data_IF_812092972740
#
_entry.id   IF_812092972740
#
_cell.length_a   1.000
_cell.length_b   1.000
_cell.length_c   1.000
_cell.angle_alpha   90.00
_cell.angle_beta   90.00
_cell.angle_gamma   90.00
#
_symmetry.space_group_name_H-M   'P 1'
#
loop_
_entity.id
_entity.type
_entity.pdbx_description
1 polymer ?
#
# COMPACT_ATOMS: atom_id res chain seq x y z
N UNK A 1 -9.81 -1.63 -14.79
CA UNK A 1 -9.43 -0.73 -13.63
C UNK A 1 -10.72 -0.50 -13.22
N UNK A 2 -12.02 -0.54 -12.38
CA UNK A 2 -13.19 -0.20 -12.07
C UNK A 2 -13.39 0.68 -10.82
N UNK A 3 -12.30 0.48 -9.74
CA UNK A 3 -11.93 0.75 -8.70
C UNK A 3 -10.58 1.58 -8.30
N UNK A 4 -10.47 2.96 -8.11
CA UNK A 4 -9.07 3.18 -7.83
C UNK A 4 -9.10 3.48 -6.16
N UNK A 5 -7.80 2.90 -5.71
CA UNK A 5 -7.88 2.77 -4.36
C UNK A 5 -7.37 3.88 -4.06
N UNK A 6 -7.84 4.63 -2.45
CA UNK A 6 -7.49 5.64 -2.00
C UNK A 6 -7.86 5.52 -0.56
N UNK A 7 -7.58 6.13 0.65
CA UNK A 7 -7.68 6.17 1.62
C UNK A 7 -8.41 7.57 1.93
N UNK A 8 -9.58 7.61 2.48
CA UNK A 8 -10.24 8.55 2.85
C UNK A 8 -10.19 9.59 4.34
N UNK A 9 -9.96 10.51 4.82
CA UNK A 9 -9.87 10.75 6.19
C UNK A 9 -11.25 11.49 6.18
N UNK A 10 -12.24 10.59 7.12
CA UNK A 10 -14.03 11.00 7.33
C UNK A 10 -13.65 11.23 8.80
N UNK A 11 -13.01 11.96 9.29
CA UNK A 11 -12.47 13.19 10.64
C UNK A 11 -13.48 13.85 10.06
N UNK A 12 -14.34 14.51 11.48
CA UNK A 12 -15.41 15.51 10.78
C UNK A 12 -16.28 15.37 9.77
N UNK A 13 -15.98 14.29 9.25
CA UNK A 13 -17.53 14.19 7.94
C UNK A 13 -18.62 13.74 8.19
N UNK A 14 -20.01 14.14 7.50
CA UNK A 14 -21.27 13.91 7.90
C UNK A 14 -21.23 12.42 7.21
N UNK A 15 -22.06 11.25 8.07
CA UNK A 15 -21.98 9.88 7.41
C UNK A 15 -23.64 9.34 7.89
N UNK A 16 -24.01 9.47 6.57
CA UNK A 16 -25.85 8.72 6.67
C UNK A 16 -25.79 7.28 6.45
N UNK A 17 -26.15 6.71 7.46
CA UNK A 17 -26.48 5.00 7.36
C UNK A 17 -27.93 4.80 6.98
N UNK A 18 -28.57 4.75 6.11
CA UNK A 18 -29.92 4.17 5.83
C UNK A 18 -29.87 2.47 6.10
N UNK A 19 -30.60 2.15 7.44
CA UNK A 19 -31.07 0.93 7.84
C UNK A 19 -30.22 0.68 9.64
N UNK A 20 -30.96 -0.27 10.07
CA UNK A 20 -30.47 -0.27 11.65
C UNK A 20 -30.26 -1.83 11.63
N UNK A 21 -30.12 -2.80 10.66
CA UNK A 21 -29.39 -4.11 11.19
C UNK A 21 -28.28 -4.56 11.08
N UNK A 22 -27.87 -5.61 10.85
CA UNK A 22 -26.67 -6.27 11.14
C UNK A 22 -25.41 -5.96 10.17
N UNK A 23 -26.05 -5.68 9.13
CA UNK A 23 -24.88 -5.20 7.70
C UNK A 23 -24.47 -3.39 8.45
N UNK A 24 -25.41 -2.81 8.89
CA UNK A 24 -25.36 -1.24 9.65
C UNK A 24 -24.40 -1.51 10.43
N UNK A 25 -24.77 -2.09 11.71
CA UNK A 25 -23.37 -2.57 12.37
C UNK A 25 -22.15 -2.79 12.33
N UNK A 26 -21.73 -3.36 11.42
CA UNK A 26 -20.45 -3.87 10.78
C UNK A 26 -20.19 -2.09 9.85
N UNK A 27 -20.59 -1.29 9.68
CA UNK A 27 -19.98 -0.74 8.67
C UNK A 27 -20.15 0.96 9.58
N UNK A 28 -20.95 0.74 10.43
CA UNK A 28 -21.00 2.15 11.66
C UNK A 28 -19.78 1.44 12.38
N UNK A 29 -19.35 0.60 13.08
CA UNK A 29 -17.94 0.40 13.92
C UNK A 29 -16.64 1.17 13.36
N UNK A 30 -16.69 0.70 11.68
CA UNK A 30 -16.04 1.14 10.90
C UNK A 30 -15.48 2.95 10.54
N UNK A 31 -16.80 2.86 10.57
CA UNK A 31 -16.61 4.41 10.36
C UNK A 31 -16.64 5.19 11.37
N UNK A 32 -16.93 4.53 12.93
CA UNK A 32 -17.00 5.42 13.93
C UNK A 32 -15.14 5.55 14.27
N UNK A 33 -14.71 4.37 14.06
CA UNK A 33 -13.06 4.04 14.18
C UNK A 33 -12.73 5.33 13.15
N UNK A 34 -12.95 5.52 12.09
CA UNK A 34 -12.11 6.54 11.58
C UNK A 34 -12.47 7.60 11.83
N UNK A 35 -13.54 7.98 12.98
CA UNK A 35 -14.09 8.76 13.26
C UNK A 35 -14.95 9.85 12.56
N UNK A 36 -15.77 9.05 12.07
CA UNK A 36 -16.86 9.69 11.03
C UNK A 36 -17.55 10.24 11.99
N UNK A 37 -18.81 11.62 11.72
CA UNK A 37 -20.03 11.69 12.75
C UNK A 37 -21.10 10.69 11.57
N UNK A 38 -21.45 9.90 12.29
CA UNK A 38 -22.39 8.56 12.09
C UNK A 38 -24.16 9.52 11.83
N UNK A 39 -24.82 8.97 11.54
CA UNK A 39 -26.17 9.12 11.49
C UNK A 39 -27.08 7.96 11.04
N UNK A 40 -27.61 7.34 11.77
CA UNK A 40 -28.16 5.76 11.13
C UNK A 40 -29.67 6.43 11.46
N UNK A 41 -30.15 6.20 10.21
CA UNK A 41 -31.53 6.49 10.14
C UNK A 41 -32.72 4.92 9.60
N UNK A 42 -33.29 4.64 10.44
CA UNK A 42 -33.95 3.60 10.80
C UNK A 42 -35.05 3.47 11.43
N UNK A 43 -36.25 3.03 11.10
CA UNK A 43 -38.02 2.55 12.02
C UNK A 43 -37.32 1.66 12.88
N UNK A 44 -36.29 0.86 12.82
CA UNK A 44 -35.66 -0.26 14.04
C UNK A 44 -33.96 0.21 13.91
N UNK A 45 -33.51 -0.36 15.23
CA UNK A 45 -32.30 -0.17 15.32
C UNK A 45 -31.85 -1.54 16.12
N UNK A 46 -30.93 -2.17 15.89
CA UNK A 46 -30.03 -3.05 16.39
C UNK A 46 -29.51 -2.62 17.60
N UNK A 47 -29.78 -3.88 18.50
CA UNK A 47 -28.96 -3.17 20.30
C UNK A 47 -27.71 -2.75 20.56
N UNK A 48 -26.77 -3.47 19.47
CA UNK A 48 -25.27 -3.19 19.20
C UNK A 48 -25.19 -1.45 18.50
N UNK A 49 -25.98 -0.94 17.85
CA UNK A 49 -26.07 0.38 17.60
C UNK A 49 -26.86 1.27 18.38
N UNK A 50 -27.68 0.54 19.43
CA UNK A 50 -28.18 1.95 20.31
C UNK A 50 -27.29 1.84 21.83
N UNK A 51 -26.28 0.87 21.57
CA UNK A 51 -25.35 1.21 22.89
C UNK A 51 -24.30 2.37 22.25
N UNK A 52 -24.15 2.28 21.24
CA UNK A 52 -23.59 3.66 20.65
C UNK A 52 -24.24 4.80 20.63
N UNK A 53 -25.73 5.08 20.38
CA UNK A 53 -26.60 5.75 20.38
C UNK A 53 -26.10 6.50 22.23
N UNK A 54 -26.33 5.85 22.73
CA UNK A 54 -26.08 5.78 24.56
C UNK A 54 -25.24 6.24 25.26
N UNK A 55 -24.20 6.01 24.37
CA UNK A 55 -22.70 6.73 24.59
C UNK A 55 -22.24 8.12 23.74
N UNK A 56 -23.43 8.03 23.54
CA UNK A 56 -23.30 9.49 22.59
C UNK A 56 -22.03 9.58 21.12
N UNK A 57 -21.81 8.30 20.59
CA UNK A 57 -21.07 8.35 19.41
C UNK A 57 -21.85 8.27 17.86
N UNK A 58 -22.98 7.97 18.31
CA UNK A 58 -23.65 8.51 16.98
C UNK A 58 -25.17 8.87 17.13
N UNK A 59 -25.55 9.60 16.19
CA UNK A 59 -27.30 10.12 15.91
C UNK A 59 -27.92 8.89 15.26
N UNK A 60 -28.83 8.71 15.91
CA UNK A 60 -30.06 7.99 16.02
C UNK A 60 -31.52 8.75 14.79
N UNK A 61 -32.08 8.48 13.92
CA UNK A 61 -33.12 9.13 13.43
C UNK A 61 -34.07 7.77 13.35
N UNK A 62 -35.18 7.69 14.37
CA UNK A 62 -36.72 6.63 13.85
C UNK A 62 -37.43 7.09 13.40
N UNK A 63 -37.25 6.69 11.81
CA UNK A 63 -38.32 7.17 10.46
C UNK A 63 -37.47 6.14 9.66
N UNK A 64 -38.49 6.38 8.83
CA UNK A 64 -38.52 5.73 6.71
C UNK A 64 -37.82 7.01 6.57
N UNK A 65 -37.10 6.46 5.55
CA UNK A 65 -36.05 7.26 4.50
C UNK A 65 -37.30 8.07 4.02
N UNK A 66 -36.62 9.42 3.97
CA UNK A 66 -37.23 10.67 2.68
C UNK A 66 -36.07 11.36 1.82
N UNK A 67 -36.31 11.37 0.89
CA UNK A 67 -35.18 12.45 -0.12
C UNK A 67 -34.50 13.76 0.65
N UNK A 68 -35.18 14.07 1.69
CA UNK A 68 -34.80 15.64 2.08
C UNK A 68 -33.79 15.32 3.44
N UNK A 69 -33.48 13.36 3.65
CA UNK A 69 -33.02 13.45 4.52
C UNK A 69 -31.23 13.70 4.64
N UNK A 70 -31.14 13.29 3.02
CA UNK A 70 -29.79 13.68 2.58
C UNK A 70 -29.10 14.88 2.61
N UNK A 71 -29.70 15.92 3.48
CA UNK A 71 -29.47 16.91 3.38
C UNK A 71 -28.06 17.28 4.32
N UNK A 72 -26.85 17.67 4.24
CA UNK A 72 -25.84 18.20 5.13
C UNK A 72 -24.78 16.63 5.43
N UNK A 73 -24.90 15.77 4.09
CA UNK A 73 -24.28 14.68 4.58
C UNK A 73 -22.88 14.57 3.37
N UNK A 74 -21.79 13.98 3.64
CA UNK A 74 -21.00 14.08 2.62
C UNK A 74 -20.89 12.72 2.20
N UNK A 75 -21.33 12.00 2.61
CA UNK A 75 -21.34 10.30 2.34
C UNK A 75 -22.69 9.49 3.00
N UNK A 76 -23.23 8.36 1.89
CA UNK A 76 -24.70 7.87 2.73
C UNK A 76 -24.24 6.14 2.36
N UNK A 77 -24.64 5.62 3.40
CA UNK A 77 -24.54 4.02 3.23
C UNK A 77 -25.74 3.54 3.01
N UNK A 78 -26.49 2.70 2.14
CA UNK A 78 -27.68 1.92 1.96
C UNK A 78 -27.59 0.37 2.42
N UNK A 79 -28.03 -0.23 3.53
CA UNK A 79 -27.72 -0.94 4.06
C UNK A 79 -29.23 -1.80 4.59
N UNK A 80 -29.93 -1.90 3.95
CA UNK A 80 -31.13 -2.25 4.50
C UNK A 80 -31.50 -3.87 3.32
N UNK A 81 -32.38 -4.59 3.70
CA UNK A 81 -33.27 -5.78 3.12
C UNK A 81 -33.45 -4.82 1.89
N UNK A 82 -34.24 -3.79 1.74
CA UNK A 82 -35.06 -3.49 0.77
C UNK A 82 -34.20 -2.70 -0.50
N UNK A 83 -33.88 -3.91 -1.37
CA UNK A 83 -33.15 -3.57 -2.92
C UNK A 83 -34.05 -2.17 -3.47
N UNK A 84 -34.94 -2.05 -3.47
CA UNK A 84 -35.59 -0.74 -4.19
C UNK A 84 -35.13 0.55 -3.67
N UNK A 85 -35.34 0.45 -2.18
CA UNK A 85 -35.03 1.34 -1.25
C UNK A 85 -33.73 1.86 -1.44
N UNK A 86 -32.94 0.68 -1.27
CA UNK A 86 -31.40 1.02 -1.53
C UNK A 86 -30.80 1.63 -3.06
N UNK A 87 -31.48 1.62 -3.78
CA UNK A 87 -31.52 1.77 -5.63
C UNK A 87 -32.46 3.35 -5.50
N UNK A 88 -33.40 3.79 -5.13
CA UNK A 88 -33.80 4.99 -4.87
C UNK A 88 -32.89 5.66 -3.87
N UNK A 89 -32.26 5.35 -2.50
CA UNK A 89 -30.90 6.14 -2.30
C UNK A 89 -30.27 6.60 -2.85
N UNK A 90 -29.11 5.67 -3.50
CA UNK A 90 -28.04 5.70 -4.56
C UNK A 90 -28.54 7.11 -5.26
N UNK A 91 -29.95 6.53 -6.41
CA UNK A 91 -30.38 7.70 -7.24
C UNK A 91 -30.25 9.06 -5.99
N UNK A 92 -30.68 9.29 -5.26
CA UNK A 92 -31.20 10.63 -4.88
C UNK A 92 -30.04 11.00 -4.26
N UNK A 93 -28.80 10.24 -3.39
CA UNK A 93 -27.99 10.70 -3.24
C UNK A 93 -26.66 11.59 -4.22
N UNK A 94 -26.76 10.34 -5.61
CA UNK A 94 -26.29 10.20 -6.88
C UNK A 94 -26.67 12.03 -7.62
N UNK A 95 -27.43 12.48 -7.26
CA UNK A 95 -28.09 13.41 -7.82
C UNK A 95 -27.79 14.79 -7.50
N UNK A 96 -27.32 14.78 -5.91
CA UNK A 96 -26.93 15.84 -5.27
C UNK A 96 -24.83 15.80 -4.95
N UNK A 97 -24.68 14.65 -6.00
CA UNK A 97 -23.35 14.59 -5.57
C UNK A 97 -22.61 14.10 -4.21
N UNK A 98 -23.32 13.64 -3.93
CA UNK A 98 -23.28 12.90 -2.44
C UNK A 98 -22.30 11.06 -3.25
N UNK A 99 -21.34 10.88 -2.29
CA UNK A 99 -20.73 9.34 -2.55
C UNK A 99 -21.63 8.37 -1.61
N UNK A 100 -22.00 7.15 -2.20
CA UNK A 100 -22.84 6.56 -1.94
C UNK A 100 -21.98 4.95 -2.43
N UNK A 101 -22.28 4.46 -0.67
CA UNK A 101 -22.28 2.75 -1.24
C UNK A 101 -23.28 1.86 -0.39
N UNK A 102 -24.10 1.31 -1.84
CA UNK A 102 -25.07 0.27 -1.29
C UNK A 102 -24.60 -0.79 -1.33
N UNK A 103 -24.49 -1.53 -0.20
CA UNK A 103 -23.94 -2.64 0.44
C UNK A 103 -24.66 -4.05 -0.33
N UNK A 104 -23.83 -4.64 -1.00
CA UNK A 104 -23.44 -6.18 -1.58
C UNK A 104 -23.97 -5.55 -3.34
N UNK A 105 -24.54 -4.89 -3.46
CA UNK A 105 -24.77 -3.93 -5.01
C UNK A 105 -23.37 -2.91 -5.90
N UNK A 106 -22.27 -3.73 -6.49
CA UNK A 106 -21.30 -2.92 -6.90
C UNK A 106 -21.81 -1.94 -7.89
N UNK A 107 -23.07 -2.47 -8.21
CA UNK A 107 -23.27 -1.45 -9.71
C UNK A 107 -23.68 -0.12 -9.27
N UNK A 108 -23.85 0.07 -7.96
CA UNK A 108 -25.01 1.34 -7.25
C UNK A 108 -23.83 1.74 -6.01
N UNK A 109 -22.31 1.80 -6.94
CA UNK A 109 -21.74 2.20 -5.26
C UNK A 109 -20.96 3.20 -6.29
N UNK A 110 -20.84 4.36 -5.24
CA UNK A 110 -18.84 5.10 -5.94
C UNK A 110 -18.00 4.90 -5.42
N UNK A 111 -17.69 3.87 -3.91
CA UNK A 111 -16.98 3.03 -3.70
C UNK A 111 -17.49 1.70 -3.02
N UNK A 112 -16.33 1.29 -2.55
CA UNK A 112 -16.54 -0.25 -1.87
C UNK A 112 -15.88 -0.42 -0.78
N UNK A 113 -16.48 -1.13 0.27
CA UNK A 113 -15.36 -1.51 1.25
C UNK A 113 -14.58 -2.52 1.31
N UNK A 114 -13.05 -2.32 1.31
CA UNK A 114 -11.96 -3.57 0.84
C UNK A 114 -11.98 -4.24 2.29
N UNK A 115 -11.50 -5.42 2.14
CA UNK A 115 -10.88 -6.63 3.31
C UNK A 115 -9.50 -5.44 3.94
N UNK A 116 -9.48 -5.35 5.15
CA UNK A 116 -8.33 -4.31 6.17
C UNK A 116 -7.48 -5.16 6.59
N UNK A 117 -6.14 -4.88 6.44
CA UNK A 117 -5.59 -4.92 7.82
C UNK A 117 -5.42 -3.44 8.67
N UNK A 118 -5.49 -3.71 9.55
CA UNK A 118 -5.14 -2.22 10.28
C UNK A 118 -4.21 -2.39 11.54
N UNK A 119 -3.07 -1.74 11.22
CA UNK A 119 -1.84 -1.65 12.06
C UNK A 119 -1.40 0.17 12.10
N UNK A 120 -2.53 1.12 12.61
CA UNK A 120 -2.69 2.14 12.77
C UNK A 120 -1.36 2.98 13.18
N UNK A 121 -0.73 3.87 12.56
CA UNK A 121 -1.01 4.07 11.31
C UNK A 121 -1.05 3.42 9.89
N UNK A 122 -0.05 2.49 10.24
CA UNK A 122 0.16 1.27 8.57
C UNK A 122 -1.56 0.86 8.57
N UNK A 123 -2.16 0.93 7.33
CA UNK A 123 -3.06 0.12 6.56
C UNK A 123 -2.68 -0.43 5.59
N UNK A 124 -3.35 -1.46 5.20
CA UNK A 124 -3.60 -2.64 4.06
C UNK A 124 -4.77 -2.62 3.62
N UNK A 125 -5.24 -2.26 2.37
CA UNK A 125 -6.38 -2.44 1.32
C UNK A 125 -6.43 -3.35 0.72
N UNK A 126 -7.12 -4.40 0.71
CA UNK A 126 -7.63 -5.56 -0.70
C UNK A 126 -8.75 -5.46 -0.87
N UNK A 127 -8.45 -5.69 -2.06
CA UNK A 127 -9.82 -5.48 -3.43
C UNK A 127 -9.92 -6.38 -4.08
N UNK A 128 -10.65 -7.44 -4.72
CA UNK A 128 -11.11 -7.60 -5.76
C UNK A 128 -12.43 -7.35 -6.66
N UNK A 129 -12.76 -6.01 -6.37
CA UNK A 129 -14.19 -5.25 -6.92
C UNK A 129 -15.39 -6.30 -6.87
N UNK A 130 -15.54 -6.87 -5.33
CA UNK A 130 -16.30 -7.78 -5.47
C UNK A 130 -16.62 -9.50 -6.38
N UNK A 131 -15.59 -9.73 -7.49
CA UNK A 131 -15.56 -10.46 -7.89
C UNK A 131 -15.03 -11.99 -6.77
N UNK A 132 -13.96 -12.01 -5.87
CA UNK A 132 -13.62 -13.13 -5.15
C UNK A 132 -13.53 -12.40 -3.63
N UNK A 133 -14.80 -12.53 -2.68
CA UNK A 133 -14.47 -12.41 -1.69
C UNK A 133 -13.28 -13.12 -0.47
N UNK A 134 -13.79 -14.07 -1.10
CA UNK A 134 -13.14 -15.63 -0.07
C UNK A 134 -11.47 -15.48 -0.48
N UNK A 135 -11.27 -15.13 -2.03
CA UNK A 135 -9.73 -15.31 -1.97
C UNK A 135 -9.09 -13.71 -1.06
N UNK A 136 -10.09 -12.74 -1.01
CA UNK A 136 -9.74 -11.39 -0.43
C UNK A 136 -9.72 -11.61 0.94
N UNK A 137 -10.39 -12.63 1.57
CA UNK A 137 -10.28 -13.02 3.00
C UNK A 137 -9.27 -13.81 3.17
N UNK A 138 -8.88 -14.47 2.43
CA UNK A 138 -7.31 -15.29 2.08
C UNK A 138 -6.28 -14.42 2.26
N UNK A 139 -6.20 -13.38 1.67
CA UNK A 139 -5.14 -12.70 1.45
C UNK A 139 -4.94 -11.74 2.75
N UNK A 140 -6.25 -11.11 3.22
CA UNK A 140 -6.06 -10.44 4.43
C UNK A 140 -5.46 -11.88 5.36
N UNK A 141 -5.87 -12.82 5.64
CA UNK A 141 -5.51 -13.83 6.95
C UNK A 141 -4.28 -13.72 6.31
N UNK A 142 -3.47 -14.10 5.76
CA UNK A 142 -1.85 -13.93 5.19
C UNK A 142 -1.66 -12.47 5.32
N UNK A 143 -2.13 -11.50 5.35
CA UNK A 143 -1.12 -10.51 5.48
C UNK A 143 -1.08 -10.10 6.99
N UNK A 144 -2.38 -10.46 8.30
CA UNK A 144 -2.50 -10.30 9.64
C UNK A 144 -1.33 -10.96 10.14
N UNK A 145 -1.21 -12.30 9.58
CA UNK A 145 0.14 -12.98 10.35
C UNK A 145 1.92 -12.51 9.79
N UNK A 146 1.36 -12.02 8.81
CA UNK A 146 3.17 -11.39 8.05
C UNK A 146 3.21 -9.88 8.92
N UNK A 147 2.37 -9.05 9.06
CA UNK A 147 2.48 -7.50 10.01
C UNK A 147 2.73 -8.07 10.93
N UNK A 148 4.05 -7.36 11.82
CA UNK A 148 3.96 -7.31 12.98
C UNK A 148 3.31 -6.31 14.26
N UNK A 149 2.68 -6.34 15.01
CA UNK A 149 1.57 -5.35 16.12
C UNK A 149 2.61 -4.28 16.54
N UNK A 150 3.89 -4.56 16.06
CA UNK A 150 4.44 -3.46 16.57
C UNK A 150 4.82 -2.10 15.64
N UNK A 151 4.31 -2.11 14.54
CA UNK A 151 4.17 -1.28 13.48
C UNK A 151 3.80 0.40 13.48
N UNK A 152 2.22 0.37 14.45
CA UNK A 152 2.19 1.52 14.84
C UNK A 152 3.36 2.35 15.58
N UNK A 153 4.12 1.72 16.72
CA UNK A 153 5.12 1.80 17.24
C UNK A 153 6.20 2.72 16.59
N UNK A 154 6.55 1.95 15.31
CA UNK A 154 7.61 1.90 14.35
C UNK A 154 7.26 3.29 13.18
N UNK A 155 6.29 3.17 12.94
CA UNK A 155 5.82 4.16 12.27
C UNK A 155 5.68 5.88 13.06
N UNK A 156 5.10 5.70 14.16
CA UNK A 156 5.54 7.01 15.28
C UNK A 156 6.99 7.31 15.43
N UNK A 157 7.48 6.48 15.81
CA UNK A 157 9.18 6.74 15.66
C UNK A 157 9.59 7.45 14.97
N UNK A 158 9.86 6.57 13.66
CA UNK A 158 10.59 7.09 12.56
C UNK A 158 9.65 8.43 11.94
N UNK A 159 8.81 8.83 12.21
CA UNK A 159 7.74 10.24 12.04
C UNK A 159 7.99 11.36 12.83
N UNK A 160 8.56 11.26 14.37
CA UNK A 160 9.41 11.81 15.00
C UNK A 160 10.95 11.97 14.81
N UNK A 161 11.78 10.97 14.02
CA UNK A 161 13.03 11.13 13.81
C UNK A 161 12.81 11.89 12.16
N UNK A 162 11.75 11.87 11.41
CA UNK A 162 12.11 12.99 10.47
C UNK A 162 13.26 14.43 10.18
N UNK A 163 13.12 15.04 10.89
CA UNK A 163 13.82 16.18 11.26
C UNK A 163 15.51 15.79 11.50
N UNK A 164 15.60 14.73 12.53
CA UNK A 164 16.90 14.59 12.69
C UNK A 164 17.54 14.07 11.68
N UNK A 165 16.74 13.27 11.67
CA UNK A 165 17.39 12.41 9.41
C UNK A 165 17.65 13.56 8.64
N UNK A 166 16.98 15.00 8.47
CA UNK A 166 17.09 15.57 7.54
C UNK A 166 18.18 16.51 7.79
N UNK A 167 18.79 16.60 8.67
CA UNK A 167 19.58 17.39 9.53
C UNK A 167 21.12 16.66 9.13
N UNK A 168 20.88 15.33 9.46
CA UNK A 168 22.11 14.28 9.00
C UNK A 168 22.39 14.32 7.88
N UNK A 169 21.30 13.42 7.11
CA UNK A 169 21.80 13.19 5.93
C UNK A 169 20.81 14.50 4.39
N UNK A 170 21.79 14.41 3.63
CA UNK A 170 21.55 16.05 2.58
C UNK A 170 20.68 15.69 1.92
N UNK A 171 20.24 14.44 0.84
CA UNK A 171 20.19 13.97 0.00
C UNK A 171 18.82 13.00 0.42
N UNK A 172 17.60 13.15 -0.30
CA UNK A 172 16.32 12.18 -0.47
C UNK A 172 17.02 10.99 0.10
N UNK A 173 17.75 10.26 -0.96
CA UNK A 173 18.77 9.35 -1.05
C UNK A 173 19.19 8.38 0.18
N UNK A 174 20.18 8.95 0.71
CA UNK A 174 20.47 8.76 2.09
C UNK A 174 19.91 8.50 2.88
N UNK A 175 18.59 9.36 3.27
CA UNK A 175 17.84 9.50 4.02
C UNK A 175 16.78 8.15 3.94
N UNK A 176 16.91 7.34 2.44
CA UNK A 176 15.77 6.19 2.34
C UNK A 176 16.89 5.40 2.88
N UNK A 177 17.72 5.34 2.11
CA UNK A 177 18.47 4.13 2.90
C UNK A 177 18.89 3.71 3.79
N UNK A 178 19.00 4.65 4.78
CA UNK A 178 19.54 4.72 6.42
C UNK A 178 17.86 4.09 6.82
N UNK A 179 16.39 4.25 6.18
CA UNK A 179 15.12 3.79 6.60
C UNK A 179 15.59 2.32 6.54
N UNK A 180 15.75 2.03 5.26
CA UNK A 180 15.63 0.38 4.53
C UNK A 180 16.50 -0.47 5.66
N UNK A 181 17.70 0.47 5.96
CA UNK A 181 18.73 -0.07 7.01
C UNK A 181 18.03 -0.79 7.96
N UNK A 182 17.35 0.32 8.78
CA UNK A 182 17.02 0.67 9.48
C UNK A 182 15.51 -0.15 10.31
N UNK A 183 14.67 -0.25 9.11
CA UNK A 183 13.02 -1.00 9.54
C UNK A 183 14.34 -2.99 9.06
N UNK A 184 15.25 -2.89 8.71
CA UNK A 184 15.62 -4.39 8.73
C UNK A 184 16.64 -4.91 9.56
N UNK A 185 16.76 -3.81 10.49
CA UNK A 185 17.80 -4.36 11.82
C UNK A 185 17.03 -5.50 12.64
N UNK A 186 17.46 -6.43 13.31
CA UNK A 186 16.20 -7.65 14.33
C UNK A 186 15.69 -7.21 14.97
N UNK A 187 16.39 -5.79 16.35
CA UNK A 187 16.30 -5.34 17.10
C UNK A 187 14.96 -4.22 16.71
N UNK A 188 15.20 -3.93 15.36
CA UNK A 188 13.77 -2.84 15.21
C UNK A 188 12.72 -3.45 14.72
N UNK A 189 12.73 -4.68 13.91
CA UNK A 189 11.74 -5.79 13.50
C UNK A 189 11.06 -6.01 14.97
N UNK A 190 11.56 -6.37 15.82
CA UNK A 190 11.10 -6.99 17.12
C UNK A 190 10.72 -6.28 18.55
N UNK A 191 11.21 -4.66 18.19
CA UNK A 191 10.97 -3.96 19.40
C UNK A 191 9.86 -3.88 20.17
N UNK A 192 9.78 -4.07 21.32
CA UNK A 192 8.94 -4.11 22.40
C UNK A 192 8.43 -2.48 22.69
N UNK A 193 9.84 -1.59 22.86
CA UNK A 193 9.49 -0.23 23.46
C UNK A 193 10.51 0.84 22.58
N UNK A 194 10.03 2.00 22.37
CA UNK A 194 10.82 2.86 22.04
C UNK A 194 12.27 3.22 22.21
N UNK A 195 12.50 2.64 23.49
CA UNK A 195 14.23 3.45 23.71
C UNK A 195 15.11 2.04 22.91
N UNK A 196 14.50 0.84 22.80
CA UNK A 196 15.50 0.08 21.64
C UNK A 196 15.44 0.63 20.29
N UNK A 197 14.44 0.92 19.35
CA UNK A 197 14.59 2.21 18.38
C UNK A 197 15.78 2.77 18.60
N UNK A 198 15.88 4.08 19.40
CA UNK A 198 16.48 5.10 19.96
C UNK A 198 17.90 4.49 19.66
N UNK A 199 18.00 3.18 20.65
CA UNK A 199 19.52 2.78 20.83
C UNK A 199 20.20 2.30 19.49
N UNK A 200 19.44 1.72 18.48
CA UNK A 200 19.41 0.97 17.16
C UNK A 200 19.85 2.44 15.84
N UNK A 201 18.59 3.39 16.24
CA UNK A 201 18.79 4.21 15.37
C UNK A 201 20.56 5.49 15.89
N UNK A 202 20.34 5.61 16.88
CA UNK A 202 21.78 6.42 16.73
C UNK A 202 22.79 5.54 16.95
N UNK A 203 22.99 4.07 16.84
CA UNK A 203 24.09 2.89 16.08
C UNK A 203 24.44 3.26 15.24
N UNK A 204 23.03 3.00 14.02
CA UNK A 204 23.04 3.04 12.22
C UNK A 204 23.27 4.66 12.17
N UNK A 205 22.90 5.59 12.97
CA UNK A 205 23.74 6.74 12.26
C UNK A 205 25.36 7.04 12.58
N UNK A 206 25.85 6.35 13.46
CA UNK A 206 27.02 6.46 13.76
C UNK A 206 27.85 5.46 12.54
N UNK A 207 27.18 4.60 12.18
CA UNK A 207 27.77 3.42 11.12
C UNK A 207 28.14 4.10 9.70
N UNK A 208 28.99 4.19 9.29
CA UNK A 208 29.53 4.74 7.81
C UNK A 208 29.05 3.52 7.11
N UNK A 209 28.05 4.45 5.82
CA UNK A 209 27.34 3.90 4.93
C UNK A 209 28.65 2.99 4.47
N UNK A 210 28.60 1.66 4.36
CA UNK A 210 28.89 0.87 3.60
C UNK A 210 28.29 0.91 2.22
N UNK A 211 28.98 1.60 1.10
CA UNK A 211 29.05 1.64 0.06
C UNK A 211 28.41 0.50 -0.44
N UNK A 212 27.19 0.02 -0.29
CA UNK A 212 26.69 -1.25 -1.37
C UNK A 212 26.65 -1.08 -2.92
N UNK A 213 27.22 -1.42 -3.68
CA UNK A 213 27.47 -2.15 -4.83
C UNK A 213 26.17 -0.97 -5.98
N UNK A 214 26.72 -0.60 -6.88
CA UNK A 214 26.29 0.04 -7.92
C UNK A 214 24.88 -0.67 -8.85
N UNK A 215 25.10 -1.62 -9.19
CA UNK A 215 24.56 -2.13 -10.39
C UNK A 215 24.14 -3.71 -10.12
N UNK A 216 23.09 -3.85 -9.83
CA UNK A 216 22.21 -5.28 -10.43
C UNK A 216 21.81 -5.90 -11.53
N UNK A 217 21.84 -7.06 -12.07
CA UNK A 217 21.58 -7.30 -13.48
C UNK A 217 20.55 -8.95 -13.15
N UNK A 218 19.49 -8.37 -13.45
CA UNK A 218 17.98 -9.34 -13.27
C UNK A 218 17.85 -10.13 -14.32
N UNK A 219 18.30 -11.39 -14.92
CA UNK A 219 18.36 -12.06 -16.36
C UNK A 219 16.95 -12.81 -15.97
N UNK A 220 15.67 -12.24 -16.92
CA UNK A 220 14.36 -12.12 -16.36
C UNK A 220 13.89 -13.36 -17.36
N UNK A 221 12.77 -14.04 -16.93
CA UNK A 221 12.10 -15.00 -17.36
C UNK A 221 11.01 -14.98 -18.13
N UNK A 222 9.90 -15.76 -18.79
CA UNK A 222 8.51 -15.40 -19.08
C UNK A 222 8.32 -15.26 -17.77
N UNK A 223 7.94 -16.22 -16.52
CA UNK A 223 7.08 -16.08 -15.50
C UNK A 223 7.49 -15.35 -14.14
N UNK A 224 7.14 -14.25 -13.87
CA UNK A 224 7.61 -13.87 -12.67
C UNK A 224 7.44 -14.30 -11.79
N UNK A 225 6.40 -15.45 -11.62
CA UNK A 225 6.96 -16.28 -10.28
C UNK A 225 8.17 -17.19 -9.58
N UNK A 226 8.97 -17.63 -11.47
CA UNK A 226 10.17 -17.96 -11.06
C UNK A 226 11.32 -16.88 -10.65
N UNK A 227 11.05 -15.44 -10.58
CA UNK A 227 12.16 -14.61 -10.06
C UNK A 227 12.09 -14.99 -8.43
N UNK A 228 14.04 -15.38 -8.06
CA UNK A 228 14.22 -15.86 -7.12
C UNK A 228 14.02 -14.23 -5.98
N UNK A 229 13.51 -14.77 -4.65
CA UNK A 229 14.18 -13.64 -3.86
C UNK A 229 14.70 -12.33 -3.83
N UNK A 230 15.90 -13.23 -3.95
CA UNK A 230 17.38 -12.74 -4.10
C UNK A 230 16.67 -11.09 -5.56
N UNK A 231 16.27 -11.37 -6.79
CA UNK A 231 16.00 -10.44 -7.72
C UNK A 231 15.26 -9.95 -7.01
N UNK A 232 13.78 -10.44 -6.97
CA UNK A 232 12.60 -9.44 -6.13
C UNK A 232 13.22 -8.53 -5.41
N UNK A 233 14.37 -8.61 -4.39
CA UNK A 233 14.37 -8.24 -3.29
C UNK A 233 15.58 -6.75 -3.49
N UNK A 234 16.06 -7.07 -4.58
CA UNK A 234 16.98 -5.84 -5.15
C UNK A 234 16.37 -5.32 -6.13
N UNK A 235 15.46 -5.72 -7.22
CA UNK A 235 15.24 -4.60 -7.88
C UNK A 235 13.80 -3.01 -7.09
N UNK A 236 13.25 -3.94 -6.49
CA UNK A 236 12.64 -3.00 -4.86
C UNK A 236 13.67 -2.08 -4.16
N UNK A 237 14.63 -2.29 -4.30
CA UNK A 237 15.78 -1.48 -3.69
C UNK A 237 16.26 -0.70 -5.01
N UNK A 238 16.09 -1.13 -5.93
CA UNK A 238 16.41 0.09 -7.34
C UNK A 238 16.04 1.59 -6.92
N UNK A 239 17.03 2.20 -7.55
CA UNK A 239 16.69 3.89 -7.96
C UNK A 239 16.28 4.26 -8.85
N UNK A 240 16.95 3.41 -9.80
CA UNK A 240 16.97 3.55 -11.59
C UNK A 240 16.72 2.24 -12.10
N UNK A 241 15.73 1.94 -13.20
CA UNK A 241 15.17 0.86 -13.72
C UNK A 241 15.38 1.08 -15.47
N UNK A 242 16.99 0.43 -15.67
CA UNK A 242 16.66 -0.14 -17.24
C UNK A 242 16.35 -1.44 -17.95
N UNK A 243 15.54 -1.18 -18.67
CA UNK A 243 15.18 -2.46 -19.40
C UNK A 243 15.21 -1.92 -20.88
N UNK A 244 14.87 -3.46 -21.70
CA UNK A 244 14.88 -3.32 -23.35
C UNK A 244 13.60 -3.65 -23.62
N UNK A 245 13.26 -3.32 -24.57
CA UNK A 245 11.71 -3.50 -25.62
C UNK A 245 11.65 -4.52 -25.28
N UNK A 246 12.38 -5.90 -25.12
CA UNK A 246 12.17 -7.64 -24.83
C UNK A 246 11.45 -7.98 -23.70
N UNK A 247 11.76 -6.65 -22.62
CA UNK A 247 11.07 -6.77 -21.33
C UNK A 247 9.66 -6.61 -20.92
N UNK A 248 8.97 -8.09 -20.49
CA UNK A 248 7.53 -7.82 -20.07
C UNK A 248 7.22 -6.75 -19.05
N UNK A 249 6.50 -5.93 -18.90
CA UNK A 249 5.96 -4.86 -18.28
C UNK A 249 5.50 -5.32 -16.96
N UNK A 250 5.14 -6.48 -17.05
CA UNK A 250 5.14 -6.81 -15.19
C UNK A 250 6.44 -6.87 -14.76
N UNK A 251 7.71 -7.53 -15.32
CA UNK A 251 8.66 -7.25 -14.47
C UNK A 251 9.47 -5.95 -14.02
N UNK A 252 9.10 -4.86 -14.92
CA UNK A 252 9.13 -3.67 -14.18
C UNK A 252 7.95 -2.90 -13.08
N UNK A 253 6.75 -3.12 -13.22
CA UNK A 253 5.64 -3.02 -12.37
C UNK A 253 6.37 -3.83 -10.82
N UNK A 254 7.22 -4.85 -10.96
CA UNK A 254 7.87 -6.09 -9.71
C UNK A 254 8.98 -4.51 -9.53
N UNK A 255 9.24 -3.35 -9.62
CA UNK A 255 10.58 -2.79 -9.58
C UNK A 255 9.76 -2.14 -8.47
N UNK A 256 10.62 -1.07 -8.10
CA UNK A 256 10.65 0.10 -6.43
C UNK A 256 9.17 1.03 -7.47
N UNK A 257 8.11 0.93 -6.84
CA UNK A 257 7.42 1.69 -7.86
C UNK A 257 7.79 3.59 -8.15
N UNK A 258 8.81 4.12 -7.44
CA UNK A 258 9.07 5.24 -7.54
C UNK A 258 10.70 5.34 -7.82
N UNK A 259 11.04 3.92 -8.86
CA UNK A 259 12.63 4.00 -9.52
C UNK A 259 12.36 5.25 -10.74
N UNK A 260 13.50 5.69 -11.04
CA UNK A 260 13.45 6.28 -12.70
C UNK A 260 13.48 5.17 -13.29
N UNK A 261 12.68 4.98 -15.00
CA UNK A 261 12.24 4.02 -15.32
C UNK A 261 13.00 4.34 -16.73
N UNK A 262 13.51 4.10 -17.65
CA UNK A 262 14.20 4.07 -18.61
C UNK A 262 14.23 3.04 -19.95
N UNK A 263 13.52 3.66 -21.06
CA UNK A 263 13.57 1.80 -21.83
C UNK A 263 14.43 2.54 -22.79
N UNK A 264 15.66 1.79 -23.04
CA UNK A 264 16.86 1.46 -24.26
C UNK A 264 17.28 0.63 -25.38
N UNK A 265 17.99 0.56 -26.29
CA UNK A 265 18.31 -0.72 -26.70
C UNK A 265 19.17 -1.69 -25.86
N UNK A 266 19.24 -2.90 -25.80
CA UNK A 266 19.69 -3.61 -25.21
C UNK A 266 21.09 -3.30 -24.98
N UNK A 267 22.22 -3.08 -26.04
CA UNK A 267 23.56 -2.50 -26.20
C UNK A 267 24.07 -1.60 -25.41
N UNK A 268 23.10 -0.89 -25.16
CA UNK A 268 22.93 0.72 -23.98
C UNK A 268 23.18 0.24 -22.43
N UNK A 269 22.37 -0.53 -22.46
CA UNK A 269 21.63 -0.77 -21.06
C UNK A 269 23.38 -0.48 -20.04
N UNK A 270 23.94 -1.52 -20.55
CA UNK A 270 25.21 -1.76 -19.40
C UNK A 270 26.21 -0.47 -19.51
N UNK A 271 26.33 0.15 -20.72
CA UNK A 271 26.91 1.38 -20.67
C UNK A 271 25.98 2.72 -19.52
N UNK A 272 24.96 2.70 -19.85
CA UNK A 272 24.25 3.92 -19.00
C UNK A 272 24.06 3.31 -17.41
N UNK A 273 24.07 1.68 -16.70
CA UNK A 273 24.16 1.08 -15.94
C UNK A 273 25.77 1.82 -14.98
N UNK A 274 26.74 1.84 -16.08
CA UNK A 274 28.48 2.24 -15.49
C UNK A 274 27.91 3.59 -15.39
N UNK A 275 27.80 4.50 -15.99
CA UNK A 275 27.14 5.68 -15.97
C UNK A 275 26.67 6.13 -14.73
N UNK A 276 25.37 5.60 -14.53
CA UNK A 276 24.68 5.95 -13.22
C UNK A 276 25.36 5.10 -11.74
N UNK A 277 26.17 4.16 -12.30
CA UNK A 277 27.13 4.07 -11.11
C UNK A 277 28.00 4.02 -10.47
N UNK A 278 29.08 5.26 -11.30
CA UNK A 278 30.00 6.02 -11.14
C UNK A 278 29.33 7.45 -10.16
N UNK A 279 27.70 7.70 -10.17
CA UNK A 279 27.15 8.67 -9.55
C UNK A 279 26.62 8.28 -8.21
N UNK A 280 26.80 6.65 -8.02
CA UNK A 280 26.39 6.11 -6.41
C UNK A 280 24.63 5.71 -6.71
N UNK A 281 24.04 6.05 -7.91
CA UNK A 281 22.55 5.71 -8.23
C UNK A 281 22.86 3.78 -7.90
N UNK A 282 21.85 3.15 -7.69
CA UNK A 282 21.60 1.91 -7.37
C UNK A 282 20.71 1.11 -8.98
N UNK A 283 21.49 1.03 -9.91
CA UNK A 283 20.96 0.67 -10.88
C UNK A 283 20.42 -0.78 -11.11
N UNK A 284 18.78 -1.23 -11.76
CA UNK A 284 18.96 -2.44 -11.76
C UNK A 284 18.33 -2.76 -13.12
N UNK A 285 19.18 -3.29 -13.91
CA UNK A 285 18.84 -3.67 -15.42
C UNK A 285 18.01 -4.69 -15.38
N UNK A 286 17.00 -5.10 -15.83
CA UNK A 286 16.10 -6.12 -16.58
C UNK A 286 16.72 -6.75 -17.59
N UNK A 287 17.43 -7.69 -18.14
CA UNK A 287 17.20 -8.10 -19.18
C UNK A 287 17.33 -9.74 -19.48
N UNK A 288 16.19 -9.84 -21.19
CA UNK A 288 16.33 -11.40 -21.62
C UNK A 288 16.93 -12.40 -21.60
N UNK A 289 18.16 -11.61 -21.97
CA UNK A 289 19.59 -11.98 -22.84
C UNK A 289 20.86 -12.74 -21.72
N UNK A 290 21.29 -13.39 -21.94
CA UNK A 290 22.46 -13.61 -21.40
C UNK A 290 23.30 -13.01 -21.89
N UNK A 291 23.99 -12.21 -20.91
CA UNK A 291 25.51 -10.99 -20.91
C UNK A 291 26.43 -11.87 -21.11
N UNK A 292 27.13 -11.32 -22.23
CA UNK A 292 27.91 -12.07 -23.07
C UNK A 292 29.13 -11.89 -22.17
N UNK A 293 30.56 -13.09 -21.87
CA UNK A 293 31.51 -12.37 -21.31
C UNK A 293 32.61 -11.24 -21.28
N UNK A 294 32.21 -10.49 -22.85
CA UNK A 294 32.64 -8.88 -22.73
C UNK A 294 31.73 -7.85 -21.67
N UNK A 295 30.76 -8.15 -22.29
CA UNK A 295 29.24 -7.26 -21.78
C UNK A 295 30.00 -7.72 -20.42
N UNK A 296 29.48 -8.54 -19.46
CA UNK A 296 30.10 -8.78 -18.39
C UNK A 296 31.32 -8.14 -17.45
N UNK A 297 32.29 -8.16 -18.39
CA UNK A 297 33.77 -7.52 -18.36
C UNK A 297 33.90 -5.66 -18.24
N UNK A 298 32.97 -5.66 -18.88
CA UNK A 298 32.85 -3.93 -18.95
C UNK A 298 32.25 -3.58 -17.80
N UNK A 299 31.17 -4.08 -16.89
CA UNK A 299 31.20 -4.22 -15.26
C UNK A 299 32.16 -4.34 -14.27
N UNK A 300 33.12 -5.29 -14.73
CA UNK A 300 33.89 -5.63 -13.57
C UNK A 300 34.88 -4.21 -13.40
N UNK A 301 35.25 -3.15 -14.08
CA UNK A 301 35.80 -2.45 -13.90
C UNK A 301 35.96 -0.82 -12.61
N UNK A 302 34.54 -1.18 -12.21
CA UNK A 302 33.57 -0.09 -11.71
C UNK A 302 33.39 -0.89 -10.02
N UNK A 303 33.41 0.30 -9.12
CA UNK A 303 33.62 0.69 -7.71
C UNK A 303 33.33 -1.11 -6.85
N UNK A 304 32.62 -1.82 -7.27
CA UNK A 304 32.28 -3.32 -6.87
C UNK A 304 31.67 -3.85 -8.12
N UNK A 305 31.72 -5.60 -7.59
CA UNK A 305 31.07 -6.87 -8.45
C UNK A 305 29.88 -6.35 -9.03
N UNK A 306 29.22 -6.48 -9.94
CA UNK A 306 27.88 -6.63 -10.55
C UNK A 306 27.15 -7.81 -9.50
N UNK A 307 26.22 -7.74 -9.19
CA UNK A 307 25.29 -8.52 -8.46
C UNK A 307 24.23 -9.22 -9.90
N UNK A 308 24.42 -9.99 -10.97
CA UNK A 308 23.93 -11.46 -11.58
C UNK A 308 23.43 -12.04 -10.77
N UNK A 309 21.56 -12.02 -11.16
CA UNK A 309 20.84 -12.84 -10.22
C UNK A 309 19.63 -13.40 -11.86
N UNK A 310 19.38 -14.44 -11.99
CA UNK A 310 18.73 -15.03 -13.07
C UNK A 310 17.11 -15.61 -12.14
N UNK A 311 15.76 -14.93 -13.20
CA UNK A 311 15.06 -15.73 -13.29
C UNK A 311 15.32 -17.34 -13.66
N UNK A 312 14.98 -18.38 -13.19
CA UNK A 312 15.26 -19.79 -13.59
C UNK A 312 14.28 -20.02 -14.45
N UNK A 313 14.04 -20.02 -16.10
CA UNK A 313 13.81 -20.87 -16.82
C UNK A 313 14.99 -21.64 -17.30
N UNK A 314 15.33 -22.61 -16.46
CA UNK A 314 15.86 -23.42 -17.31
C UNK A 314 15.41 -24.44 -17.88
N UNK A 315 15.08 -23.96 -19.16
CA UNK A 315 15.04 -24.89 -20.49
C UNK A 315 16.90 -24.68 -21.00
N UNK A 316 17.42 -26.25 -21.13
CA UNK A 316 18.69 -26.50 -21.67
C UNK A 316 18.90 -25.69 -22.84
#
# INVERSE_FOLDING_TARGET
MDFFPAFLRLTDRQVLVVGGGDVACRKVDLLLRANANVTVLSPELHPFLANYVDKGRLIYLCKHYEDIDLAGFDQVWATTDQRDLNHQVYRDATARGLWVNVVDDPNFCHFITPSMVDRSPIQVAISSGGASPVLVRYLRERFETMLPQNLAMLADYAGKQRERIKEHFKTVDERRKFWERFFRLPEVEHAKQVNELESAFGRLLLSPEETHQAVTIVNIGRDPELLTLKALRLMQQAEYVLYSHDCPEIFVDLCRRDAERELLQQADLIEKAAVLAEQDIRVCVLTSAHLSNEEMKALLPFSHEPIFVSASDATT
#
